data_IF_068237337111
#
_entry.id   IF_068237337111
#
_cell.length_a   1.000
_cell.length_b   1.000
_cell.length_c   1.000
_cell.angle_alpha   90.00
_cell.angle_beta   90.00
_cell.angle_gamma   90.00
#
_symmetry.space_group_name_H-M   'P 1'
#
loop_
_entity.id
_entity.type
_entity.pdbx_description
1 polymer ?
#
# COMPACT_ATOMS: atom_id res chain seq x y z
N UNK A 1 4.47 -12.86 -5.50
CA UNK A 1 3.15 -13.16 -5.24
C UNK A 1 3.01 -13.64 -6.98
N UNK A 2 2.29 -14.68 -7.39
CA UNK A 2 2.08 -15.43 -8.52
C UNK A 2 1.64 -14.28 -9.89
N UNK A 3 0.49 -13.77 -8.75
CA UNK A 3 -0.15 -12.56 -9.58
C UNK A 3 0.71 -11.08 -10.37
N UNK A 4 1.08 -10.61 -9.30
CA UNK A 4 2.05 -9.64 -8.90
C UNK A 4 3.06 -9.78 -9.91
N UNK A 5 3.95 -11.54 -10.01
CA UNK A 5 4.74 -11.32 -11.45
C UNK A 5 4.52 -11.59 -12.35
N UNK A 6 2.75 -12.28 -13.00
CA UNK A 6 2.75 -11.96 -13.96
C UNK A 6 1.86 -10.58 -14.75
N UNK A 7 1.59 -9.53 -14.11
CA UNK A 7 1.61 -8.00 -14.56
C UNK A 7 2.70 -7.22 -14.39
N UNK A 8 3.36 -7.34 -13.07
CA UNK A 8 4.57 -6.52 -12.70
C UNK A 8 5.76 -7.23 -13.11
N UNK A 9 6.25 -8.42 -13.33
CA UNK A 9 7.20 -9.03 -13.79
C UNK A 9 8.09 -8.92 -12.49
N UNK A 10 9.27 -9.35 -12.33
CA UNK A 10 10.17 -9.82 -11.25
C UNK A 10 10.66 -8.52 -10.32
N UNK A 11 10.79 -8.66 -8.86
CA UNK A 11 10.94 -7.26 -8.54
C UNK A 11 12.38 -6.99 -8.25
N UNK A 12 13.39 -7.60 -9.27
CA UNK A 12 14.49 -7.53 -9.18
C UNK A 12 15.35 -6.37 -10.39
N UNK A 13 16.29 -5.96 -9.81
CA UNK A 13 16.97 -4.90 -10.28
C UNK A 13 17.70 -4.90 -11.79
N UNK A 14 17.27 -6.26 -12.36
CA UNK A 14 17.49 -6.70 -14.35
C UNK A 14 16.06 -6.80 -14.82
N UNK A 15 15.05 -6.56 -13.78
CA UNK A 15 13.59 -6.30 -14.44
C UNK A 15 12.89 -5.80 -14.11
N UNK A 16 11.96 -5.20 -12.96
CA UNK A 16 10.60 -4.54 -12.91
C UNK A 16 10.91 -3.82 -11.52
N UNK A 17 12.20 -3.66 -10.89
CA UNK A 17 12.32 -2.54 -9.66
C UNK A 17 12.02 -1.42 -9.82
N UNK A 18 11.82 -0.65 -10.99
CA UNK A 18 11.74 0.78 -10.43
C UNK A 18 10.16 0.49 -10.75
N UNK A 19 9.11 -0.06 -11.49
CA UNK A 19 8.07 -0.27 -11.38
C UNK A 19 7.43 -0.49 -10.17
N UNK A 20 8.04 -1.50 -9.28
CA UNK A 20 7.24 -1.85 -8.30
C UNK A 20 7.83 -0.34 -7.22
N UNK A 21 8.90 -0.21 -7.03
CA UNK A 21 9.35 1.41 -6.44
C UNK A 21 7.95 2.39 -7.08
N UNK A 22 7.78 2.70 -7.87
CA UNK A 22 6.93 4.09 -8.57
C UNK A 22 5.38 4.08 -8.41
N UNK A 23 5.37 2.19 -7.92
CA UNK A 23 3.80 1.84 -7.79
C UNK A 23 3.18 2.11 -5.96
N UNK A 24 4.56 2.26 -5.31
CA UNK A 24 4.38 2.38 -3.82
C UNK A 24 3.62 3.55 -3.46
N UNK A 25 2.03 3.21 -3.14
CA UNK A 25 1.45 3.95 -2.47
C UNK A 25 1.52 4.76 -1.41
N UNK A 26 2.69 4.06 -0.16
CA UNK A 26 3.09 4.79 0.83
C UNK A 26 3.65 6.09 0.65
N UNK A 27 4.25 6.24 -0.56
CA UNK A 27 5.33 7.18 -1.48
C UNK A 27 4.51 8.43 -1.62
N UNK A 28 2.64 8.17 -1.72
CA UNK A 28 2.08 8.83 -2.17
C UNK A 28 0.94 9.39 -1.19
N UNK A 29 1.08 8.46 -0.42
CA UNK A 29 0.33 9.31 0.90
C UNK A 29 -0.07 10.81 1.45
N UNK A 30 1.14 11.70 1.25
CA UNK A 30 0.60 13.11 1.27
C UNK A 30 0.07 13.51 0.44
N UNK A 31 -0.90 13.29 -0.86
CA UNK A 31 -1.92 13.51 -1.57
C UNK A 31 -3.05 13.36 -0.84
N UNK A 32 -3.20 12.50 -0.01
CA UNK A 32 -4.64 12.32 1.26
C UNK A 32 -4.42 13.19 2.23
N UNK A 33 -3.67 14.02 2.38
CA UNK A 33 -3.83 15.35 3.32
C UNK A 33 -4.84 16.01 3.33
N UNK A 34 -5.61 16.39 4.53
CA UNK A 34 -6.60 17.22 4.01
C UNK A 34 -7.72 16.58 3.26
N UNK A 35 -7.58 14.99 3.00
CA UNK A 35 -8.99 14.67 2.38
C UNK A 35 -9.43 13.12 3.51
N UNK A 36 -11.08 13.21 2.81
CA UNK A 36 -11.77 12.32 3.99
C UNK A 36 -10.87 10.71 3.24
N UNK A 37 -10.55 9.97 4.36
CA UNK A 37 -9.74 8.79 3.70
C UNK A 37 -10.41 8.27 4.87
N UNK A 38 -10.63 6.49 4.00
CA UNK A 38 -11.60 5.74 5.13
C UNK A 38 -10.88 4.32 4.47
N UNK A 39 -10.54 3.83 5.52
CA UNK A 39 -9.66 2.70 5.09
C UNK A 39 -10.38 1.29 5.91
N UNK A 40 -10.91 0.49 4.95
CA UNK A 40 -11.92 -0.97 5.50
C UNK A 40 -10.69 -1.94 4.69
N UNK A 41 -10.50 -3.02 6.07
CA UNK A 41 -9.86 -4.12 5.84
C UNK A 41 -10.37 -5.75 6.35
N UNK A 42 -11.21 -6.69 5.88
CA UNK A 42 -11.27 -7.54 6.92
C UNK A 42 -9.95 -8.40 7.29
N UNK A 43 -10.01 -8.59 8.64
CA UNK A 43 -8.95 -9.52 9.31
C UNK A 43 -8.73 -11.02 9.10
N UNK A 44 -10.07 -11.54 8.46
CA UNK A 44 -9.86 -12.89 7.64
C UNK A 44 -9.50 -12.95 6.16
N UNK A 45 -9.04 -11.72 5.58
CA UNK A 45 -9.31 -11.57 3.95
C UNK A 45 -8.12 -12.67 4.13
N UNK A 46 -7.86 -13.66 3.46
CA UNK A 46 -6.51 -14.95 3.23
C UNK A 46 -5.77 -14.02 1.94
N UNK A 47 -6.48 -13.31 1.21
CA UNK A 47 -5.98 -12.66 -0.29
C UNK A 47 -5.16 -11.91 -0.03
N UNK A 48 -5.42 -11.00 0.21
CA UNK A 48 -4.40 -9.29 0.46
C UNK A 48 -4.37 -9.71 2.01
N UNK A 49 -3.02 -9.45 2.50
CA UNK A 49 -2.70 -10.02 3.69
C UNK A 49 -2.81 -8.35 4.69
N UNK A 50 -3.38 -8.68 5.69
CA UNK A 50 -3.92 -7.51 6.70
C UNK A 50 -2.62 -6.31 6.95
N UNK A 51 -1.14 -7.37 6.95
CA UNK A 51 -0.17 -6.32 7.81
C UNK A 51 -0.03 -5.31 6.30
N UNK A 52 -0.49 -5.34 4.94
CA UNK A 52 -0.43 -4.42 4.02
C UNK A 52 -1.62 -3.04 4.36
N UNK A 53 -2.54 -3.26 4.99
CA UNK A 53 -3.41 -1.94 5.44
C UNK A 53 -2.69 -1.37 6.73
N UNK A 54 -2.44 -2.36 7.50
CA UNK A 54 -1.42 -1.79 8.81
C UNK A 54 -0.48 -0.99 8.31
N UNK A 55 0.44 -1.31 7.48
CA UNK A 55 1.40 -0.77 6.63
C UNK A 55 0.97 0.52 6.71
N UNK A 56 0.33 0.81 6.04
CA UNK A 56 -0.57 2.15 5.17
C UNK A 56 -1.07 3.14 6.38
N UNK A 57 -1.68 2.50 7.13
CA UNK A 57 -2.00 3.03 8.67
C UNK A 57 -0.65 3.83 9.31
N UNK A 58 -0.02 2.75 9.27
CA UNK A 58 1.59 3.27 9.95
C UNK A 58 2.19 4.50 9.29
N UNK A 59 2.31 4.55 7.81
CA UNK A 59 2.34 5.69 7.54
C UNK A 59 1.74 6.96 7.16
N UNK A 60 0.55 7.07 7.15
CA UNK A 60 -0.30 8.05 7.26
C UNK A 60 -0.60 8.42 8.86
N UNK A 61 -0.59 7.58 10.12
CA UNK A 61 0.18 8.13 11.13
C UNK A 61 1.24 8.86 11.40
N UNK A 62 2.16 8.17 10.88
CA UNK A 62 3.89 9.11 11.16
C UNK A 62 3.74 10.33 10.22
N UNK A 63 3.02 10.70 9.16
CA UNK A 63 2.77 11.95 8.63
C UNK A 63 1.65 12.98 9.49
N UNK A 64 0.87 12.36 10.01
CA UNK A 64 0.14 13.12 10.57
C UNK A 64 -1.34 13.14 10.31
N UNK A 65 -1.29 12.30 8.91
CA UNK A 65 -2.43 12.53 8.15
C UNK A 65 -3.73 11.97 8.79
N UNK A 66 -4.83 12.57 8.99
CA UNK A 66 -5.79 11.89 9.54
C UNK A 66 -6.36 10.98 8.55
N UNK A 67 -7.20 9.69 8.97
CA UNK A 67 -7.60 8.59 8.47
C UNK A 67 -8.96 8.59 9.62
N UNK A 68 -10.01 7.02 8.79
CA UNK A 68 -10.82 6.14 9.66
C UNK A 68 -10.37 4.86 9.28
N UNK A 69 -10.79 4.03 10.40
CA UNK A 69 -10.23 2.58 9.64
C UNK A 69 -11.58 1.52 10.64
N UNK A 70 -11.46 0.84 9.91
CA UNK A 70 -12.62 -0.31 10.39
C UNK A 70 -12.09 -1.55 9.76
#
# INVERSE_FOLDING_TARGET
>A
SAYAERYMGLPNVTANYKGYGESDVYKKIEYLRHKMFYLVQGTADNTVQFQQSMALARHLSKKGILFRQQ
#
